data_IF_440546710795
#
_entry.id   IF_440546710795
#
_cell.length_a   1.000
_cell.length_b   1.000
_cell.length_c   1.000
_cell.angle_alpha   90.00
_cell.angle_beta   90.00
_cell.angle_gamma   90.00
#
_symmetry.space_group_name_H-M   'P 1'
#
loop_
_entity.id
_entity.type
_entity.pdbx_description
1 polymer ?
#
# COMPACT_ATOMS: atom_id res chain seq x y z
N UNK A 1 0.19 -15.19 -12.62
CA UNK A 1 -0.62 -16.50 -12.46
C UNK A 1 -1.93 -16.45 -12.70
N UNK A 2 -2.76 -15.69 -13.54
CA UNK A 2 -4.10 -15.33 -14.51
C UNK A 2 -3.84 -15.46 -15.90
N UNK A 3 -3.44 -14.33 -16.14
CA UNK A 3 -3.13 -13.86 -17.48
C UNK A 3 -2.10 -14.45 -18.61
N UNK A 4 -1.18 -14.58 -18.05
CA UNK A 4 0.09 -14.85 -18.58
C UNK A 4 0.72 -13.66 -19.33
N UNK A 5 0.81 -13.01 -19.27
CA UNK A 5 1.38 -11.67 -18.75
C UNK A 5 1.60 -10.96 -17.26
N UNK A 6 2.36 -9.97 -17.66
CA UNK A 6 2.56 -9.08 -16.42
C UNK A 6 3.80 -8.61 -15.97
N UNK A 7 4.19 -7.98 -15.01
CA UNK A 7 5.62 -7.92 -14.78
C UNK A 7 6.32 -8.03 -13.18
N UNK A 8 6.83 -9.04 -12.75
CA UNK A 8 8.04 -9.49 -11.63
C UNK A 8 8.42 -8.21 -11.20
N UNK A 9 8.35 -7.92 -10.26
CA UNK A 9 9.01 -7.05 -9.47
C UNK A 9 10.40 -7.76 -8.95
N UNK A 10 11.49 -7.24 -8.50
CA UNK A 10 12.77 -7.66 -8.02
C UNK A 10 12.30 -8.22 -6.18
N UNK A 11 11.57 -7.87 -5.72
CA UNK A 11 11.19 -8.56 -4.45
C UNK A 11 10.79 -10.14 -4.17
N UNK A 12 9.64 -10.21 -5.98
CA UNK A 12 9.57 -11.81 -5.83
C UNK A 12 10.80 -12.51 -6.44
N UNK A 13 11.60 -12.22 -7.23
CA UNK A 13 12.96 -12.95 -7.70
C UNK A 13 13.71 -13.11 -6.52
N UNK A 14 13.27 -12.03 -5.33
CA UNK A 14 13.92 -12.57 -4.08
C UNK A 14 13.44 -13.17 -3.03
N UNK A 15 12.03 -13.38 -3.57
CA UNK A 15 11.00 -14.25 -2.61
C UNK A 15 10.86 -13.46 -0.87
N UNK A 16 10.92 -12.25 -1.34
CA UNK A 16 10.58 -11.57 -0.03
C UNK A 16 9.05 -10.83 0.08
N UNK A 17 8.24 -11.32 -0.57
CA UNK A 17 6.91 -11.22 -0.77
C UNK A 17 6.06 -12.64 -1.00
N UNK A 18 4.93 -12.80 -0.35
CA UNK A 18 4.61 -14.02 -0.04
C UNK A 18 3.25 -14.11 -1.32
N UNK A 19 2.79 -15.29 -1.52
CA UNK A 19 1.45 -15.39 -2.20
C UNK A 19 -0.16 -15.40 -1.36
N UNK A 20 0.17 -15.41 -0.65
CA UNK A 20 -1.34 -15.62 0.51
C UNK A 20 -1.98 -14.34 0.08
N UNK A 21 -1.58 -13.38 0.19
CA UNK A 21 -2.67 -12.53 -0.18
C UNK A 21 -2.62 -12.41 -1.53
N UNK A 22 -1.65 -11.86 -2.64
CA UNK A 22 -2.29 -11.95 -3.39
C UNK A 22 -3.01 -12.72 -4.47
N UNK A 23 -3.25 -14.70 -3.85
CA UNK A 23 -4.12 -14.98 -4.57
C UNK A 23 -5.21 -14.67 -3.92
N UNK A 24 -5.99 -13.94 -2.79
CA UNK A 24 -7.30 -13.23 -2.94
C UNK A 24 -7.59 -12.96 -4.00
N UNK A 25 -6.93 -11.74 -4.76
CA UNK A 25 -7.11 -11.40 -5.73
C UNK A 25 -6.84 -12.15 -6.97
N UNK A 26 -6.08 -12.94 -7.22
CA UNK A 26 -6.10 -13.86 -8.68
C UNK A 26 -7.18 -14.77 -8.47
N UNK A 27 -7.63 -15.18 -7.48
CA UNK A 27 -8.71 -16.08 -7.61
C UNK A 27 -10.40 -15.37 -8.23
N UNK A 28 -10.41 -13.78 -7.74
CA UNK A 28 -11.29 -13.03 -8.36
C UNK A 28 -10.77 -12.71 -10.04
N UNK A 29 -9.60 -12.68 -10.49
CA UNK A 29 -9.05 -12.18 -11.69
C UNK A 29 -9.78 -13.49 -12.10
N UNK A 30 -8.99 -14.82 -12.06
CA UNK A 30 -9.81 -16.22 -12.59
C UNK A 30 -11.21 -16.65 -12.83
N UNK A 31 -12.00 -15.75 -11.38
CA UNK A 31 -13.47 -16.39 -11.50
C UNK A 31 -14.02 -15.25 -13.14
N UNK A 32 -13.39 -13.53 -13.00
CA UNK A 32 -13.83 -12.88 -13.71
C UNK A 32 -13.10 -13.70 -15.69
N UNK A 33 -12.39 -14.13 -15.36
CA UNK A 33 -11.51 -14.50 -16.99
C UNK A 33 -12.22 -15.67 -17.26
N UNK A 34 -12.72 -16.79 -16.51
CA UNK A 34 -13.62 -17.84 -16.98
C UNK A 34 -14.66 -17.64 -17.37
N UNK A 35 -15.64 -16.32 -16.78
CA UNK A 35 -16.73 -15.71 -17.21
C UNK A 35 -16.32 -14.93 -18.13
N UNK A 36 -15.25 -14.95 -18.91
CA UNK A 36 -15.60 -13.88 -20.45
C UNK A 36 -15.61 -12.51 -20.08
N UNK A 37 -15.38 -12.34 -18.79
CA UNK A 37 -15.36 -10.92 -18.31
C UNK A 37 -14.31 -10.24 -17.79
N UNK A 38 -13.13 -10.13 -18.15
CA UNK A 38 -12.34 -9.55 -17.36
C UNK A 38 -11.63 -8.18 -18.15
N UNK A 39 -13.01 -7.40 -18.03
CA UNK A 39 -12.71 -5.94 -18.97
C UNK A 39 -11.64 -5.19 -17.82
N UNK A 40 -10.80 -4.19 -18.33
CA UNK A 40 -9.73 -3.31 -17.00
C UNK A 40 -10.72 -3.07 -15.76
N UNK A 41 -11.60 -2.33 -16.32
CA UNK A 41 -12.96 -1.33 -14.87
C UNK A 41 -12.81 -2.56 -14.11
N UNK A 42 -13.77 -3.90 -14.37
CA UNK A 42 -13.88 -4.97 -13.29
C UNK A 42 -12.54 -5.14 -12.27
N UNK A 43 -11.92 -5.31 -13.48
CA UNK A 43 -10.25 -5.96 -12.91
C UNK A 43 -9.87 -4.64 -11.43
N UNK A 44 -10.11 -3.51 -12.33
CA UNK A 44 -9.65 -2.37 -11.29
C UNK A 44 -10.38 -2.52 -9.95
N UNK A 45 -11.81 -2.13 -10.30
CA UNK A 45 -12.82 -1.93 -9.12
C UNK A 45 -13.52 -3.02 -8.34
N UNK A 46 -13.61 -4.22 -8.69
CA UNK A 46 -13.70 -5.80 -8.08
C UNK A 46 -12.64 -5.99 -7.20
N UNK A 47 -11.45 -5.68 -6.93
CA UNK A 47 -10.63 -5.81 -5.86
C UNK A 47 -10.52 -5.17 -4.86
N UNK A 48 -10.85 -3.83 -5.33
CA UNK A 48 -11.22 -2.29 -4.15
C UNK A 48 -12.28 -2.50 -3.69
N UNK A 49 -13.08 -3.50 -4.24
CA UNK A 49 -14.59 -3.18 -3.73
C UNK A 49 -14.36 -4.16 -2.62
N UNK A 50 -13.72 -5.71 -3.04
CA UNK A 50 -13.54 -6.99 -2.08
C UNK A 50 -12.74 -6.00 -0.63
N UNK A 51 -11.81 -5.31 -0.75
CA UNK A 51 -10.95 -4.48 -0.07
C UNK A 51 -11.86 -3.27 0.88
N UNK A 52 -12.85 -2.99 0.35
CA UNK A 52 -13.48 -2.15 0.78
C UNK A 52 -14.49 -2.81 1.85
N UNK A 53 -15.45 -3.68 1.64
CA UNK A 53 -16.22 -4.74 2.15
C UNK A 53 -15.85 -5.44 3.42
N UNK A 54 -14.67 -5.99 3.19
CA UNK A 54 -13.53 -6.26 4.60
C UNK A 54 -13.10 -5.00 5.84
N UNK A 55 -12.97 -3.87 5.16
CA UNK A 55 -12.61 -2.93 6.05
C UNK A 55 -14.09 -2.26 6.59
N UNK A 56 -14.97 -1.95 5.86
CA UNK A 56 -16.39 -2.01 6.72
C UNK A 56 -16.78 -3.20 7.58
N UNK A 57 -16.35 -4.74 7.53
CA UNK A 57 -16.91 -5.46 8.09
C UNK A 57 -15.74 -4.96 9.33
N UNK A 58 -14.90 -4.75 9.38
CA UNK A 58 -13.77 -4.61 10.44
C UNK A 58 -14.30 -2.99 10.96
N UNK A 59 -14.56 -2.00 10.92
CA UNK A 59 -15.47 -1.14 11.07
C UNK A 59 -16.46 -1.07 12.03
N UNK A 60 -17.44 -2.42 11.63
CA UNK A 60 -18.86 -2.63 12.44
C UNK A 60 -17.95 -3.95 13.58
N UNK A 61 -17.23 -4.33 13.64
CA UNK A 61 -16.60 -5.10 14.54
C UNK A 61 -16.21 -4.21 15.64
N UNK A 62 -15.31 -2.71 14.91
CA UNK A 62 -14.66 -1.97 16.02
C UNK A 62 -16.58 -1.29 17.00
N UNK A 63 -17.33 -0.96 15.96
CA UNK A 63 -18.42 -0.33 16.60
C UNK A 63 -18.64 -1.40 17.66
N UNK A 64 -19.33 -2.68 16.90
CA UNK A 64 -19.71 -3.63 18.37
C UNK A 64 -18.88 -4.31 19.04
N UNK A 65 -17.58 -3.87 19.14
CA UNK A 65 -16.55 -3.94 20.26
C UNK A 65 -16.74 -3.24 20.95
N UNK A 66 -16.92 -1.76 20.98
CA UNK A 66 -17.63 -0.82 21.70
C UNK A 66 -18.65 -0.75 22.52
N UNK A 67 -19.41 -1.24 21.72
CA UNK A 67 -20.88 -1.18 22.24
C UNK A 67 -20.85 -2.22 23.13
N UNK A 68 -19.97 -3.31 22.71
CA UNK A 68 -20.11 -4.17 23.93
C UNK A 68 -19.49 -4.04 25.21
N UNK A 69 -18.12 -3.32 25.21
CA UNK A 69 -17.34 -3.07 26.41
C UNK A 69 -18.22 -1.76 27.15
N UNK A 70 -18.35 -0.61 26.48
CA UNK A 70 -18.68 0.50 27.00
C UNK A 70 -20.56 0.57 27.10
N UNK A 71 -21.34 1.34 26.30
CA UNK A 71 -22.27 1.97 26.03
C UNK A 71 -22.30 2.05 24.43
N UNK A 72 -23.67 2.36 23.67
CA UNK A 72 -24.30 2.64 22.64
C UNK A 72 -23.56 4.37 22.35
N UNK A 73 -23.99 5.43 23.32
CA UNK A 73 -22.85 6.34 23.08
C UNK A 73 -21.47 6.65 22.50
N UNK A 74 -20.59 5.80 23.33
CA UNK A 74 -19.78 6.02 23.52
C UNK A 74 -18.87 4.77 21.66
N UNK A 75 -19.56 3.98 21.72
CA UNK A 75 -20.07 3.21 20.36
C UNK A 75 -19.99 4.01 19.30
N UNK A 76 -20.91 4.74 18.89
CA UNK A 76 -21.19 5.56 18.27
C UNK A 76 -20.55 7.07 17.80
N UNK A 77 -19.91 7.47 18.64
CA UNK A 77 -18.77 7.92 18.97
C UNK A 77 -17.45 7.76 18.42
N UNK A 78 -17.07 6.61 18.67
CA UNK A 78 -15.87 5.63 18.45
C UNK A 78 -16.04 5.70 16.72
N UNK A 79 -17.42 4.80 16.42
CA UNK A 79 -17.46 4.34 14.99
C UNK A 79 -17.51 5.91 13.91
N UNK A 80 -17.87 7.13 14.55
CA UNK A 80 -17.82 8.23 13.66
C UNK A 80 -16.54 8.87 13.57
N UNK A 81 -15.83 8.64 14.10
CA UNK A 81 -14.05 9.33 14.53
C UNK A 81 -13.58 8.04 13.14
N UNK A 82 -14.07 7.17 13.30
CA UNK A 82 -13.21 5.96 12.42
C UNK A 82 -13.68 6.29 11.24
N UNK A 83 -15.03 6.89 10.80
CA UNK A 83 -15.47 6.54 9.18
C UNK A 83 -15.23 8.02 9.07
N UNK A 84 -15.12 9.24 9.97
CA UNK A 84 -14.05 10.72 9.68
C UNK A 84 -13.31 10.14 9.16
N UNK A 85 -12.36 9.54 9.71
CA UNK A 85 -10.77 9.67 9.55
C UNK A 85 -10.00 9.84 7.77
N UNK A 86 -9.69 10.77 7.72
CA UNK A 86 -9.01 11.13 5.61
C UNK A 86 -7.85 9.86 5.57
N UNK A 87 -7.31 9.65 6.30
CA UNK A 87 -6.19 8.22 6.33
C UNK A 87 -7.01 6.95 6.40
N UNK A 88 -8.19 6.35 6.74
CA UNK A 88 -9.11 5.44 6.32
C UNK A 88 -9.27 5.30 5.36
N UNK A 89 -9.85 6.43 4.96
CA UNK A 89 -10.60 6.68 3.47
C UNK A 89 -9.49 6.36 2.01
N UNK A 90 -8.42 7.33 2.38
CA UNK A 90 -7.20 6.88 1.31
C UNK A 90 -6.62 5.81 1.43
N UNK A 91 -6.31 4.79 2.55
CA UNK A 91 -6.18 3.62 2.88
C UNK A 91 -7.18 2.00 2.41
N UNK A 92 -8.56 2.42 3.15
CA UNK A 92 -9.15 1.02 3.35
C UNK A 92 -9.89 0.77 2.02
N UNK A 93 -9.55 1.27 0.81
CA UNK A 93 -10.09 0.65 -0.49
C UNK A 93 -9.15 0.34 -1.46
N UNK A 94 -7.73 0.65 -0.66
CA UNK A 94 -6.56 0.36 -1.51
C UNK A 94 -5.91 -1.19 -1.33
N UNK A 95 -6.08 -2.36 -1.99
CA UNK A 95 -5.36 -3.73 -1.80
C UNK A 95 -3.88 -3.47 -1.17
N UNK A 96 -3.53 -2.97 -0.46
CA UNK A 96 -2.59 -2.99 0.46
C UNK A 96 -2.29 -4.01 1.10
N UNK A 97 -0.94 -4.26 1.46
CA UNK A 97 -0.84 -5.46 3.22
C UNK A 97 -1.31 -5.07 4.04
N UNK A 98 -0.47 -3.62 4.04
CA UNK A 98 -1.34 -2.66 5.54
C UNK A 98 -3.08 -2.58 5.55
N UNK A 99 -3.62 -2.09 4.64
CA UNK A 99 -4.78 -2.27 4.74
C UNK A 99 -5.82 -3.56 5.48
N UNK A 100 -4.76 -5.11 4.80
CA UNK A 100 -5.02 -6.03 5.21
C UNK A 100 -4.98 -6.37 6.87
N UNK A 101 -3.47 -6.18 7.09
CA UNK A 101 -3.07 -5.77 8.31
C UNK A 101 -4.24 -5.11 10.09
N UNK A 102 -4.36 -3.96 9.00
CA UNK A 102 -5.35 -3.05 9.83
C UNK A 102 -6.92 -3.92 10.27
N UNK A 103 -7.33 -4.42 9.01
CA UNK A 103 -8.63 -5.04 8.71
C UNK A 103 -8.71 -6.54 9.91
N UNK A 104 -7.78 -7.29 9.70
CA UNK A 104 -7.18 -8.53 10.75
C UNK A 104 -7.14 -7.72 12.10
N UNK A 105 -6.35 -6.88 12.48
CA UNK A 105 -6.60 -6.53 13.80
C UNK A 105 -7.35 -6.00 14.21
N UNK A 106 -8.60 -5.18 13.72
CA UNK A 106 -9.84 -4.84 13.89
C UNK A 106 -10.55 -5.81 14.85
N UNK A 107 -10.99 -6.77 13.74
CA UNK A 107 -11.28 -8.57 13.89
C UNK A 107 -10.63 -9.01 14.96
N UNK A 108 -9.96 -9.28 14.70
CA UNK A 108 -8.54 -9.76 15.74
C UNK A 108 -9.08 -9.24 17.37
N UNK A 109 -9.74 -8.20 17.21
CA UNK A 109 -9.58 -7.08 18.74
C UNK A 109 -10.53 -7.41 19.15
N UNK A 110 -11.79 -7.25 18.47
CA UNK A 110 -13.22 -7.95 18.54
C UNK A 110 -13.47 -9.35 19.37
N UNK A 111 -12.05 -10.32 19.13
CA UNK A 111 -12.47 -11.50 20.09
C UNK A 111 -11.16 -11.83 20.75
N UNK A 112 -10.43 -10.85 21.15
CA UNK A 112 -9.35 -10.56 21.81
C UNK A 112 -9.63 -9.98 23.40
N UNK A 113 -9.43 -11.10 24.77
CA UNK A 113 -9.69 -11.03 26.16
C UNK A 113 -9.80 -9.30 26.40
N UNK A 114 -10.55 -8.48 26.27
CA UNK A 114 -10.45 -7.32 27.10
C UNK A 114 -11.52 -7.42 27.97
N UNK A 115 -11.06 -6.80 29.31
CA UNK A 115 -11.97 -6.92 30.21
C UNK A 115 -13.33 -5.85 29.86
N UNK A 116 -14.39 -7.07 30.25
CA UNK A 116 -16.28 -6.94 30.01
C UNK A 116 -15.95 -7.62 28.24
N UNK A 117 -15.35 -8.14 27.89
CA UNK A 117 -15.23 -8.77 26.83
C UNK A 117 -16.40 -9.94 26.73
N UNK A 118 -17.33 -10.01 25.96
CA UNK A 118 -17.60 -11.60 26.16
C UNK A 118 -17.75 -12.21 24.72
N UNK A 119 -17.26 -11.84 23.68
CA UNK A 119 -16.71 -12.29 22.55
C UNK A 119 -16.07 -13.20 22.52
N UNK A 120 -15.15 -13.63 23.73
CA UNK A 120 -13.97 -14.09 24.17
C UNK A 120 -13.48 -14.93 23.50
N UNK A 121 -12.62 -15.17 22.20
CA UNK A 121 -12.02 -16.32 22.16
C UNK A 121 -10.43 -16.59 21.38
N UNK A 122 -9.64 -17.24 22.20
CA UNK A 122 -8.35 -17.49 21.95
C UNK A 122 -7.85 -17.70 20.61
N UNK A 123 -8.66 -18.97 20.24
CA UNK A 123 -8.21 -19.28 18.68
C UNK A 123 -8.10 -18.44 17.78
N UNK A 124 -9.62 -18.08 17.98
CA UNK A 124 -10.16 -17.16 16.51
C UNK A 124 -9.11 -15.62 16.63
N UNK A 125 -8.99 -15.01 17.48
CA UNK A 125 -8.17 -13.68 17.65
C UNK A 125 -6.83 -14.25 17.16
N UNK A 126 -5.85 -15.48 17.76
CA UNK A 126 -5.41 -15.93 17.56
C UNK A 126 -4.65 -16.82 16.00
N UNK A 127 -6.06 -16.82 15.62
CA UNK A 127 -5.69 -17.45 14.06
C UNK A 127 -5.85 -16.21 13.15
N UNK A 128 -6.37 -15.44 13.27
CA UNK A 128 -6.60 -13.68 12.72
C UNK A 128 -4.90 -13.12 12.97
N UNK A 129 -4.44 -12.95 13.64
CA UNK A 129 -2.93 -12.51 13.94
C UNK A 129 -2.21 -13.12 13.28
N UNK A 130 -2.41 -14.87 13.26
CA UNK A 130 -1.00 -15.62 12.58
C UNK A 130 -1.33 -15.43 10.99
N UNK A 131 -2.72 -15.47 10.48
CA UNK A 131 -2.80 -14.81 9.24
C UNK A 131 -2.35 -13.40 9.03
N UNK A 132 -2.43 -12.46 10.27
CA UNK A 132 -1.78 -11.00 9.47
C UNK A 132 -0.23 -11.08 9.39
N UNK A 133 0.45 -11.73 9.85
CA UNK A 133 2.05 -11.79 10.03
C UNK A 133 1.83 -12.63 9.37
N UNK A 134 1.48 -13.50 8.41
CA UNK A 134 2.09 -14.47 7.33
C UNK A 134 1.56 -13.23 6.32
N UNK A 135 0.47 -12.51 6.02
CA UNK A 135 0.44 -10.91 4.79
C UNK A 135 1.46 -10.47 5.10
N UNK A 136 1.73 -9.87 5.98
CA UNK A 136 2.70 -9.08 6.49
C UNK A 136 3.51 -9.16 8.27
N UNK A 137 5.05 -9.88 8.30
CA UNK A 137 5.20 -9.91 9.33
C UNK A 137 5.68 -8.99 10.80
N UNK A 138 5.26 -7.51 10.01
CA UNK A 138 5.29 -6.44 10.76
C UNK A 138 3.90 -6.69 11.91
N UNK A 139 3.01 -7.08 11.46
CA UNK A 139 1.74 -7.53 12.15
C UNK A 139 2.24 -7.73 14.02
N UNK A 140 3.22 -8.39 14.11
CA UNK A 140 3.61 -8.75 15.68
C UNK A 140 3.99 -7.51 15.94
N UNK A 141 4.57 -6.11 15.61
CA UNK A 141 4.54 -5.08 16.91
C UNK A 141 3.31 -5.03 16.93
N UNK A 142 2.61 -4.47 16.37
CA UNK A 142 1.25 -3.77 17.52
C UNK A 142 0.53 -4.84 18.18
N UNK A 143 0.78 -6.58 17.86
CA UNK A 143 0.12 -7.19 18.97
C UNK A 143 1.35 -7.51 20.16
N UNK A 144 2.40 -7.49 19.95
CA UNK A 144 3.80 -7.91 21.33
C UNK A 144 2.99 -7.15 22.51
N UNK A 145 2.69 -5.85 22.77
CA UNK A 145 1.80 -5.72 24.17
C UNK A 145 0.56 -6.38 24.54
N UNK A 146 -0.13 -6.39 23.33
CA UNK A 146 -1.40 -7.41 23.77
C UNK A 146 -1.36 -8.94 24.08
N UNK A 147 -0.44 -9.83 22.81
CA UNK A 147 0.26 -11.16 23.44
C UNK A 147 0.83 -11.55 24.80
N UNK A 148 1.55 -10.44 25.22
CA UNK A 148 1.86 -10.04 26.24
C UNK A 148 1.09 -10.46 27.37
N UNK A 149 0.29 -9.53 27.31
CA UNK A 149 -0.73 -9.05 28.20
C UNK A 149 -1.64 -10.05 28.50
N UNK A 150 -1.98 -10.98 27.65
CA UNK A 150 -2.80 -12.26 27.82
C UNK A 150 -2.24 -13.40 28.21
N UNK A 151 -0.59 -13.12 27.90
CA UNK A 151 -0.11 -14.55 28.50
C UNK A 151 0.27 -14.46 30.07
N UNK A 152 0.37 -13.02 30.40
CA UNK A 152 0.19 -12.67 31.95
C UNK A 152 -1.04 -12.35 32.51
N UNK A 153 -2.30 -12.47 31.98
CA UNK A 153 -3.70 -12.70 32.33
C UNK A 153 -3.88 -14.01 32.56
N UNK A 154 -3.46 -15.13 31.61
CA UNK A 154 -3.97 -16.57 31.50
C UNK A 154 -3.33 -17.40 33.03
N UNK A 155 -4.06 -17.96 33.70
CA UNK A 155 -3.39 -19.10 35.01
C UNK A 155 -2.58 -20.07 34.43
N UNK A 156 -2.77 -20.55 33.03
CA UNK A 156 -2.71 -21.81 32.60
C UNK A 156 -1.22 -21.31 31.10
N UNK A 157 -0.22 -20.82 31.42
CA UNK A 157 0.32 -20.61 30.60
C UNK A 157 0.64 -21.38 29.41
N UNK A 158 1.21 -22.73 29.57
CA UNK A 158 1.24 -24.02 28.95
C UNK A 158 0.43 -24.49 28.03
N UNK A 159 -0.90 -24.28 28.55
CA UNK A 159 -2.15 -24.52 27.78
C UNK A 159 -2.47 -23.26 26.84
N UNK A 160 -2.21 -22.21 27.06
CA UNK A 160 -2.32 -21.40 25.96
C UNK A 160 -1.35 -21.14 25.02
N UNK A 161 0.00 -21.70 25.56
CA UNK A 161 1.03 -21.72 24.42
C UNK A 161 0.70 -23.09 23.45
N UNK A 162 0.64 -24.19 24.54
CA UNK A 162 0.46 -25.64 23.49
C UNK A 162 -0.12 -26.03 22.79
N UNK A 163 -1.76 -25.57 23.22
CA UNK A 163 -3.06 -25.64 23.01
C UNK A 163 -3.34 -25.10 21.94
N UNK A 164 -3.06 -23.69 21.76
CA UNK A 164 -3.64 -22.30 21.16
C UNK A 164 -2.47 -21.58 20.20
N UNK A 165 -1.92 -21.42 20.86
CA UNK A 165 -0.91 -20.75 19.89
C UNK A 165 0.43 -21.35 19.17
N UNK A 166 0.73 -22.54 19.32
CA UNK A 166 1.67 -23.67 18.36
C UNK A 166 0.85 -23.94 17.63
N UNK A 167 -0.53 -24.85 17.91
CA UNK A 167 -1.41 -25.10 16.63
C UNK A 167 -1.33 -24.44 15.27
N UNK A 168 -2.21 -22.86 16.35
CA UNK A 168 -2.51 -22.09 15.20
C UNK A 168 -1.43 -21.66 14.50
N UNK A 169 -0.18 -21.52 14.86
CA UNK A 169 0.92 -20.72 13.98
C UNK A 169 1.59 -22.11 13.39
N UNK A 170 1.41 -23.09 14.06
CA UNK A 170 2.09 -24.45 12.88
C UNK A 170 0.95 -25.10 11.77
N UNK A 171 -0.57 -24.88 12.06
CA UNK A 171 -1.03 -24.71 10.53
C UNK A 171 -1.13 -23.41 9.51
N UNK A 172 -1.00 -22.61 10.22
CA UNK A 172 -1.42 -20.97 9.57
C UNK A 172 0.12 -21.09 8.61
N UNK A 173 1.00 -20.99 9.34
CA UNK A 173 2.77 -21.25 8.54
C UNK A 173 3.19 -22.26 7.35
N UNK A 174 2.30 -23.82 7.97
CA UNK A 174 2.44 -24.52 6.70
C UNK A 174 1.71 -24.45 6.13
N UNK A 175 0.49 -23.73 6.23
CA UNK A 175 -0.30 -23.14 4.85
C UNK A 175 0.65 -22.31 3.86
N UNK A 176 1.17 -21.14 4.57
CA UNK A 176 1.93 -20.40 3.22
C UNK A 176 3.37 -21.07 3.16
N UNK A 177 3.55 -21.52 3.50
CA UNK A 177 5.12 -22.78 3.42
C UNK A 177 4.41 -23.54 1.53
N UNK A 178 3.47 -24.02 1.78
CA UNK A 178 3.05 -25.17 1.06
C UNK A 178 2.48 -24.23 -0.41
N UNK A 179 2.17 -22.72 -0.10
CA UNK A 179 1.51 -21.59 -1.06
C UNK A 179 2.79 -21.75 -2.20
N UNK A 180 3.74 -20.95 -1.12
CA UNK A 180 4.87 -20.37 -1.31
C UNK A 180 5.60 -21.52 -2.02
N UNK A 181 6.18 -22.60 -1.54
CA UNK A 181 6.81 -23.77 -2.09
C UNK A 181 5.99 -24.04 -3.81
N UNK A 182 4.32 -23.77 -4.17
CA UNK A 182 3.64 -24.12 -5.23
C UNK A 182 4.27 -23.20 -6.07
N UNK A 183 4.47 -21.39 -5.92
CA UNK A 183 4.56 -20.44 -6.79
C UNK A 183 6.14 -20.69 -6.87
N UNK A 184 6.70 -20.53 -5.81
CA UNK A 184 8.36 -20.34 -5.88
C UNK A 184 9.23 -21.25 -6.73
N UNK A 185 9.01 -22.54 -6.69
CA UNK A 185 9.33 -23.99 -7.26
C UNK A 185 10.23 -24.43 -5.78
N UNK A 186 10.43 -23.75 -4.78
CA UNK A 186 11.31 -24.30 -3.87
C UNK A 186 10.54 -24.09 -2.39
N UNK A 187 10.79 -24.74 -1.36
CA UNK A 187 10.77 -24.64 0.03
C UNK A 187 11.08 -23.01 0.00
N UNK A 188 10.05 -21.99 0.64
CA UNK A 188 10.44 -20.72 1.32
C UNK A 188 9.94 -20.12 1.82
N UNK A 189 10.89 -19.93 2.97
CA UNK A 189 10.13 -19.14 4.10
C UNK A 189 9.90 -17.27 4.32
N UNK A 190 9.10 -16.82 3.46
CA UNK A 190 9.08 -15.64 3.16
C UNK A 190 9.44 -14.77 4.12
N UNK A 191 8.92 -15.09 5.82
CA UNK A 191 8.98 -14.06 6.68
C UNK A 191 10.34 -14.30 6.99
N UNK A 192 11.12 -15.18 7.12
CA UNK A 192 12.16 -15.11 7.69
C UNK A 192 13.02 -14.61 6.58
N UNK A 193 12.76 -13.93 5.55
CA UNK A 193 13.39 -13.56 3.91
C UNK A 193 13.20 -11.89 4.22
N UNK A 194 11.95 -11.55 4.58
CA UNK A 194 11.44 -10.37 5.18
C UNK A 194 12.46 -10.00 5.84
N UNK A 195 12.40 -10.50 7.09
CA UNK A 195 13.30 -10.28 8.53
C UNK A 195 14.56 -9.66 8.29
N UNK A 196 15.39 -10.88 7.22
CA UNK A 196 16.72 -10.79 6.80
C UNK A 196 16.79 -9.66 5.97
N UNK A 197 15.94 -9.34 5.34
CA UNK A 197 16.12 -8.21 4.19
C UNK A 197 15.71 -6.91 4.85
N UNK A 198 14.64 -7.06 5.73
CA UNK A 198 14.45 -5.13 5.81
C UNK A 198 15.02 -5.03 7.73
N UNK A 199 15.12 -6.03 8.24
CA UNK A 199 16.20 -5.36 10.01
C UNK A 199 17.22 -6.06 9.75
N UNK A 200 17.82 -7.09 9.40
CA UNK A 200 19.04 -7.36 9.63
C UNK A 200 20.21 -6.96 8.44
N UNK A 201 19.39 -6.49 7.54
CA UNK A 201 20.66 -6.29 6.35
C UNK A 201 20.03 -4.32 6.39
N UNK A 202 19.04 -3.99 6.61
CA UNK A 202 18.40 -2.71 7.05
C UNK A 202 18.22 -2.20 5.62
N UNK A 203 18.09 -2.38 4.46
CA UNK A 203 18.23 -2.03 3.26
C UNK A 203 17.39 -1.09 2.68
N UNK A 204 16.31 -1.26 3.33
CA UNK A 204 15.05 -0.46 3.47
C UNK A 204 15.51 1.41 3.51
N UNK A 205 16.51 1.11 3.83
CA UNK A 205 17.61 3.25 4.14
C UNK A 205 17.87 3.02 2.31
N UNK A 206 17.87 2.64 1.58
CA UNK A 206 17.89 2.84 -0.21
C UNK A 206 16.76 3.35 -0.82
N UNK A 207 15.61 3.40 0.18
CA UNK A 207 14.18 3.86 -0.51
C UNK A 207 14.13 5.17 0.63
N UNK A 208 15.09 5.92 1.03
CA UNK A 208 15.15 7.07 1.94
C UNK A 208 14.54 6.81 3.75
N UNK A 209 15.33 7.78 4.13
CA UNK A 209 15.95 7.60 5.43
C UNK A 209 14.93 9.03 6.08
N UNK A 210 14.31 8.52 7.07
CA UNK A 210 13.94 9.78 7.90
C UNK A 210 14.61 9.53 9.88
N UNK A 211 14.38 10.76 10.34
CA UNK A 211 15.01 11.02 11.97
C UNK A 211 14.36 10.22 12.49
N UNK A 212 14.88 9.57 13.62
CA UNK A 212 13.93 9.03 14.72
C UNK A 212 12.33 9.12 15.07
N UNK A 213 12.49 10.67 15.52
CA UNK A 213 11.49 11.50 16.10
C UNK A 213 10.12 11.36 14.79
N UNK A 214 10.86 10.93 13.39
CA UNK A 214 9.78 11.44 12.32
C UNK A 214 8.29 10.75 12.45
N UNK A 215 8.26 9.82 13.42
CA UNK A 215 6.53 9.49 13.69
C UNK A 215 5.88 10.20 15.08
N UNK A 216 6.88 10.33 15.59
CA UNK A 216 5.85 11.60 16.40
C UNK A 216 6.00 13.21 16.18
N UNK A 217 7.21 13.67 15.67
CA UNK A 217 6.93 15.24 14.88
C UNK A 217 5.82 14.93 13.99
N UNK A 218 6.26 14.33 12.28
CA UNK A 218 4.88 14.25 11.87
C UNK A 218 3.81 13.02 11.37
N UNK A 219 4.77 11.91 11.02
CA UNK A 219 3.70 10.71 10.99
C UNK A 219 2.55 10.49 11.71
N UNK A 220 2.89 10.29 13.12
CA UNK A 220 1.40 10.76 13.82
C UNK A 220 0.58 11.61 13.74
N UNK A 221 0.50 12.44 13.98
CA UNK A 221 -0.05 14.13 13.68
C UNK A 221 -0.69 14.04 12.46
N UNK A 222 0.22 13.76 10.96
CA UNK A 222 -0.41 13.37 9.81
C UNK A 222 -1.98 12.65 10.01
N UNK A 223 -1.11 11.58 10.07
CA UNK A 223 -2.58 10.30 9.99
C UNK A 223 -3.48 10.43 10.59
N UNK A 224 -2.82 11.14 12.24
CA UNK A 224 -4.49 11.70 12.93
C UNK A 224 -4.76 13.12 12.49
N UNK A 225 -4.14 13.68 12.09
CA UNK A 225 -4.81 15.15 11.34
C UNK A 225 -5.61 15.71 12.36
N UNK A 226 -6.92 16.39 12.11
CA UNK A 226 -7.68 17.32 12.83
C UNK A 226 -8.03 16.08 14.20
N UNK A 227 -8.25 15.05 14.02
CA UNK A 227 -8.17 14.02 15.16
C UNK A 227 -7.28 14.11 16.53
N UNK A 228 -6.18 14.57 16.26
CA UNK A 228 -5.07 14.97 17.35
C UNK A 228 -5.60 15.45 18.85
N UNK A 229 -6.43 16.37 18.92
CA UNK A 229 -6.08 16.86 20.05
C UNK A 229 -7.42 16.61 20.83
N UNK A 230 -8.31 15.59 19.75
CA UNK A 230 -9.26 14.63 20.29
C UNK A 230 -8.61 13.43 20.92
N UNK A 231 -7.82 12.35 20.34
CA UNK A 231 -6.99 11.41 20.79
C UNK A 231 -6.22 11.66 22.15
N UNK A 232 -5.57 13.06 22.19
CA UNK A 232 -4.81 13.77 23.47
C UNK A 232 -5.98 13.71 24.74
N UNK A 233 -6.81 14.56 24.13
CA UNK A 233 -8.04 14.99 25.66
C UNK A 233 -8.30 13.66 25.69
N UNK A 234 -9.30 12.75 24.95
CA UNK A 234 -9.48 10.80 25.10
C UNK A 234 -8.45 10.35 25.95
N UNK A 235 -7.05 10.47 25.84
CA UNK A 235 -6.55 9.48 26.33
C UNK A 235 -6.43 9.36 28.26
N UNK A 236 -6.60 10.97 28.48
CA UNK A 236 -6.80 11.21 30.02
C UNK A 236 -8.17 11.18 30.27
N UNK A 237 -9.42 10.72 29.73
CA UNK A 237 -11.14 10.76 30.10
C UNK A 237 -10.87 8.96 29.95
N UNK A 238 -10.66 8.28 28.97
CA UNK A 238 -10.41 7.03 28.75
C UNK A 238 -9.72 6.28 30.19
N UNK A 239 -11.10 5.18 30.55
CA UNK A 239 -11.09 4.19 31.93
C UNK A 239 -9.28 3.90 31.26
N UNK A 240 -9.10 2.96 32.57
CA UNK A 240 -8.15 2.44 33.25
C UNK A 240 -7.59 1.11 32.05
N UNK A 241 -8.72 0.39 31.72
CA UNK A 241 -9.08 -1.28 30.99
C UNK A 241 -8.03 -0.47 29.54
N UNK A 242 -8.58 0.47 29.01
CA UNK A 242 -7.88 0.38 27.78
C UNK A 242 -6.78 1.40 27.46
N UNK A 243 -5.81 1.41 28.78
CA UNK A 243 -4.38 2.03 28.87
C UNK A 243 -3.14 0.70 27.87
N UNK A 244 -4.13 -0.59 27.58
CA UNK A 244 -3.15 -1.60 26.83
C UNK A 244 -3.18 -0.74 25.40
N UNK A 245 -4.70 -0.66 24.96
CA UNK A 245 -4.18 0.09 23.91
C UNK A 245 -3.44 1.49 23.42
N UNK A 246 -3.44 1.59 24.45
CA UNK A 246 -2.52 3.45 24.62
C UNK A 246 -1.09 2.88 24.52
N UNK A 247 -0.90 2.00 25.02
CA UNK A 247 0.63 1.11 25.26
C UNK A 247 1.22 0.51 23.74
N UNK A 248 -0.36 0.32 23.06
CA UNK A 248 -0.16 -0.43 21.57
C UNK A 248 0.70 0.56 20.74
N UNK A 249 -0.22 1.65 20.89
CA UNK A 249 -0.13 3.08 19.72
C UNK A 249 1.56 3.47 19.92
N UNK A 250 1.62 3.57 21.47
CA UNK A 250 3.05 4.02 22.07
C UNK A 250 4.10 3.10 21.39
N UNK A 251 4.11 2.28 21.58
CA UNK A 251 5.00 0.80 21.46
C UNK A 251 5.34 0.83 19.66
N UNK A 252 4.18 0.56 19.07
CA UNK A 252 4.06 0.59 18.06
C UNK A 252 5.25 1.84 16.97
N UNK A 253 4.64 3.13 17.84
CA UNK A 253 5.30 3.98 17.36
C UNK A 253 6.91 4.06 17.88
N UNK A 254 7.42 3.48 19.13
CA UNK A 254 8.58 3.54 19.37
C UNK A 254 9.46 2.65 18.08
N UNK A 255 8.52 1.29 17.85
CA UNK A 255 9.81 0.46 17.64
C UNK A 255 9.56 0.89 16.01
N UNK A 256 8.98 1.69 15.47
CA UNK A 256 8.89 1.85 13.95
C UNK A 256 10.02 3.04 13.82
N UNK A 257 9.49 3.93 14.39
CA UNK A 257 10.93 5.05 15.01
C UNK A 257 12.45 4.95 14.77
N UNK A 258 12.29 3.76 15.62
CA UNK A 258 13.90 2.82 15.14
C UNK A 258 14.40 2.28 13.88
N UNK A 259 13.73 2.15 13.12
CA UNK A 259 13.78 1.53 11.56
C UNK A 259 14.10 3.63 11.11
N UNK A 260 14.79 3.29 10.07
CA UNK A 260 15.46 4.47 9.33
C UNK A 260 14.62 4.83 8.18
N UNK A 261 14.05 3.38 7.40
CA UNK A 261 12.67 3.96 6.71
C UNK A 261 11.71 3.96 6.77
N UNK A 262 10.50 4.57 6.76
CA UNK A 262 9.49 5.21 7.54
C UNK A 262 8.47 5.60 6.43
N UNK A 263 6.66 5.26 6.52
CA UNK A 263 6.13 5.47 6.00
C UNK A 263 4.72 5.48 6.43
N UNK A 264 3.89 6.87 5.96
CA UNK A 264 2.58 6.35 6.78
C UNK A 264 1.58 5.09 7.59
N UNK A 265 1.56 4.73 6.19
CA UNK A 265 0.48 3.39 6.04
C UNK A 265 1.58 2.29 7.13
N UNK A 266 2.54 2.59 7.43
CA UNK A 266 2.76 1.15 8.46
C UNK A 266 2.54 1.34 9.81
N UNK A 267 1.96 2.66 10.42
CA UNK A 267 1.69 2.97 11.53
C UNK A 267 -0.28 3.17 11.46
N UNK A 268 -0.94 2.90 10.50
CA UNK A 268 -2.11 2.27 9.84
C UNK A 268 -2.87 1.30 11.07
N UNK A 269 -2.44 0.16 11.43
CA UNK A 269 -2.98 -0.86 12.09
C UNK A 269 -3.65 -0.40 13.66
N UNK A 270 -2.55 0.75 14.11
CA UNK A 270 -2.52 1.28 15.16
C UNK A 270 -3.93 2.21 15.51
N UNK A 271 -4.27 3.06 14.32
CA UNK A 271 -5.42 4.23 13.84
C UNK A 271 -6.41 3.78 14.66
N UNK A 272 -7.04 2.21 14.35
CA UNK A 272 -8.22 2.19 15.22
C UNK A 272 -8.43 2.34 16.92
N UNK A 273 -6.90 2.60 17.22
CA UNK A 273 -7.37 2.44 18.69
C UNK A 273 -6.76 3.79 18.98
N UNK A 274 -6.79 4.55 18.25
CA UNK A 274 -6.54 5.85 18.82
C UNK A 274 -8.10 6.49 18.59
N UNK A 275 -8.89 5.88 17.74
CA UNK A 275 -10.41 6.20 17.11
C UNK A 275 -11.23 6.01 18.61
N UNK A 276 -10.64 4.94 19.07
CA UNK A 276 -10.87 4.84 20.87
C UNK A 276 -11.32 5.80 21.30
N UNK A 277 -10.12 7.01 22.06
CA UNK A 277 -9.99 7.43 22.46
C UNK A 277 -10.39 8.68 22.11
N UNK A 278 -10.58 8.88 20.88
CA UNK A 278 -11.20 10.21 20.10
C UNK A 278 -12.93 10.15 20.69
N UNK A 279 -12.93 9.01 20.58
CA UNK A 279 -14.21 8.72 20.91
C UNK A 279 -14.85 9.10 22.28
N UNK A 280 -14.25 8.61 23.07
CA UNK A 280 -14.55 8.86 24.56
C UNK A 280 -14.04 10.19 24.88
N UNK A 281 -13.44 11.30 24.04
CA UNK A 281 -13.56 12.86 23.94
C UNK A 281 -14.45 13.23 23.57
N UNK A 282 -15.27 12.96 22.37
CA UNK A 282 -16.33 13.31 21.91
C UNK A 282 -17.59 12.99 22.67
N UNK A 283 -17.73 11.90 23.44
CA UNK A 283 -18.51 11.55 24.51
C UNK A 283 -18.88 13.02 25.73
N UNK A 284 -17.85 13.04 26.10
CA UNK A 284 -17.41 13.94 27.10
C UNK A 284 -17.33 15.57 26.95
N UNK A 285 -17.68 15.74 25.53
CA UNK A 285 -17.57 17.04 24.80
C UNK A 285 -19.47 17.23 25.37
N UNK A 286 -19.44 18.73 25.99
CA UNK A 286 -21.09 19.04 25.94
C UNK A 286 -21.02 19.98 25.21
N UNK A 287 -21.17 21.65 25.38
CA UNK A 287 -21.17 22.35 24.56
C UNK A 287 -20.63 22.64 23.00
N UNK A 288 -19.43 22.46 22.60
CA UNK A 288 -18.30 22.42 21.51
C UNK A 288 -18.57 20.94 20.69
N UNK A 289 -19.11 20.50 20.95
CA UNK A 289 -19.77 18.58 20.32
C UNK A 289 -20.35 18.90 18.87
N UNK A 290 -21.16 19.93 18.60
CA UNK A 290 -21.70 19.75 17.36
C UNK A 290 -20.84 20.91 16.73
N UNK A 291 -19.69 21.63 16.91
CA UNK A 291 -18.98 22.52 16.30
C UNK A 291 -17.67 21.29 15.77
N UNK A 292 -17.32 21.01 16.74
CA UNK A 292 -16.35 19.36 16.94
C UNK A 292 -16.56 18.70 15.47
N UNK A 293 -17.58 18.24 16.07
CA UNK A 293 -18.36 16.86 14.51
C UNK A 293 -18.26 17.88 13.38
N UNK A 294 -19.02 18.71 13.12
CA UNK A 294 -18.81 19.77 11.95
C UNK A 294 -17.34 19.77 10.91
N UNK A 295 -16.56 20.36 12.13
CA UNK A 295 -15.32 20.57 11.67
C UNK A 295 -14.41 19.31 11.58
N UNK A 296 -14.95 18.17 12.61
CA UNK A 296 -13.73 17.20 11.70
C UNK A 296 -14.51 16.41 10.78
N UNK A 297 -15.32 16.37 10.42
CA UNK A 297 -15.91 15.95 9.31
C UNK A 297 -15.59 16.89 8.18
N UNK A 298 -15.65 17.68 7.67
CA UNK A 298 -15.34 18.47 6.84
C UNK A 298 -13.86 18.64 6.75
N UNK A 299 -13.12 18.94 7.35
CA UNK A 299 -11.77 18.72 7.39
C UNK A 299 -11.21 17.38 7.01
N UNK A 300 -11.43 16.51 7.32
CA UNK A 300 -10.98 15.25 7.09
C UNK A 300 -11.59 14.82 5.18
N UNK A 301 -12.87 15.53 5.31
CA UNK A 301 -13.38 14.94 3.86
C UNK A 301 -12.67 15.99 3.15
N UNK A 302 -12.91 17.02 3.02
CA UNK A 302 -12.22 17.59 1.92
C UNK A 302 -10.36 17.10 2.04
N UNK A 303 -9.38 16.79 2.92
CA UNK A 303 -8.03 15.87 2.32
C UNK A 303 -8.61 14.82 1.57
N UNK A 304 -9.63 13.85 2.26
CA UNK A 304 -9.41 12.62 1.56
C UNK A 304 -10.14 12.97 0.15
N UNK A 305 -11.38 13.97 -0.16
CA UNK A 305 -11.50 13.48 -1.51
C UNK A 305 -10.13 14.38 -2.42
N UNK A 306 -9.34 15.38 -1.60
CA UNK A 306 -8.33 16.03 -2.81
C UNK A 306 -7.12 14.80 -2.94
N UNK A 307 -6.91 14.15 -1.79
CA UNK A 307 -6.08 12.54 -1.48
C UNK A 307 -6.29 11.46 -2.39
N UNK A 308 -7.81 11.47 -2.21
CA UNK A 308 -8.59 10.78 -3.20
C UNK A 308 -8.48 10.41 -4.78
N UNK A 309 -8.70 11.49 -4.96
CA UNK A 309 -9.10 12.02 -6.25
C UNK A 309 -8.36 13.10 -7.04
N UNK A 310 -7.53 13.98 -6.41
CA UNK A 310 -7.07 14.96 -7.46
C UNK A 310 -5.61 14.78 -7.35
N UNK A 311 -5.11 14.95 -5.82
CA UNK A 311 -3.43 14.48 -5.90
C UNK A 311 -3.06 13.33 -6.32
N UNK A 312 -1.99 13.28 -7.11
CA UNK A 312 -0.99 12.28 -8.14
C UNK A 312 -2.22 11.52 -8.94
N UNK A 313 -2.83 11.66 -9.24
CA UNK A 313 -4.06 11.32 -10.37
C UNK A 313 -3.30 10.58 -11.59
N UNK A 314 -2.55 11.59 -12.41
CA UNK A 314 -1.85 11.61 -13.92
C UNK A 314 -1.28 10.52 -13.71
N UNK A 315 -0.99 9.35 -12.79
CA UNK A 315 -0.27 8.65 -13.03
C UNK A 315 -1.48 7.15 -13.38
N UNK A 316 -2.84 7.47 -13.13
CA UNK A 316 -3.95 6.59 -13.23
C UNK A 316 -4.22 6.68 -14.31
N UNK A 317 -4.53 8.46 -15.19
CA UNK A 317 -5.22 8.81 -16.40
C UNK A 317 -4.25 8.60 -17.53
N UNK A 318 -2.88 8.51 -16.97
CA UNK A 318 -2.10 8.14 -18.40
C UNK A 318 -2.40 7.01 -18.81
N UNK A 319 -2.69 5.56 -17.90
CA UNK A 319 -2.49 4.54 -18.21
C UNK A 319 -3.78 3.60 -18.89
N UNK A 320 -4.93 4.91 -18.72
CA UNK A 320 -6.29 4.89 -19.80
C UNK A 320 -5.83 5.09 -21.14
N UNK A 321 -4.87 6.10 -21.22
CA UNK A 321 -4.48 6.89 -22.26
C UNK A 321 -3.42 4.95 -23.37
N UNK A 322 -2.92 4.38 -22.35
CA UNK A 322 -2.17 3.57 -22.64
C UNK A 322 -3.19 2.33 -23.03
N UNK A 323 -4.14 2.14 -23.03
CA UNK A 323 -5.43 1.18 -22.99
C UNK A 323 -5.25 1.32 -23.92
N UNK A 324 -5.59 2.80 -25.08
CA UNK A 324 -5.67 2.73 -26.25
C UNK A 324 -5.05 2.02 -27.38
N UNK A 325 -3.54 2.58 -26.83
CA UNK A 325 -2.49 1.82 -28.07
C UNK A 325 -2.58 0.43 -27.71
N UNK A 326 -3.33 -0.01 -27.06
CA UNK A 326 -3.50 -1.85 -27.34
C UNK A 326 -4.38 -2.04 -28.14
N UNK A 327 -5.64 -1.39 -28.71
CA UNK A 327 -6.77 -2.01 -28.99
C UNK A 327 -6.69 -0.97 -30.41
N UNK A 328 -5.74 -0.04 -30.81
CA UNK A 328 -5.41 0.65 -32.22
C UNK A 328 -4.61 0.16 -32.96
N UNK A 329 -5.14 -0.54 -34.00
CA UNK A 329 -4.78 -1.21 -35.41
C UNK A 329 -3.61 -2.41 -35.54
N UNK A 330 -4.40 -3.27 -36.01
CA UNK A 330 -3.90 -4.69 -37.20
C UNK A 330 -2.76 -4.17 -37.65
N UNK A 331 -2.41 -2.83 -38.29
CA UNK A 331 -1.65 -2.49 -39.14
C UNK A 331 -0.39 -1.91 -38.88
N UNK A 332 -0.27 -1.44 -37.73
CA UNK A 332 0.88 -0.58 -36.85
C UNK A 332 2.23 -1.78 -36.62
N UNK A 333 3.29 -1.67 -36.30
CA UNK A 333 4.10 -2.15 -35.83
C UNK A 333 3.79 -2.10 -34.17
N UNK A 334 4.16 -3.54 -33.76
CA UNK A 334 3.67 -3.51 -32.06
C UNK A 334 4.58 -2.71 -31.49
N UNK A 335 3.39 -1.97 -30.89
CA UNK A 335 3.71 -0.43 -30.08
C UNK A 335 4.12 -1.33 -28.65
N UNK A 336 5.10 -0.44 -28.56
CA UNK A 336 6.07 -0.22 -27.01
C UNK A 336 6.06 0.69 -26.35
N UNK A 337 6.35 0.40 -25.15
CA UNK A 337 6.08 1.70 -24.20
C UNK A 337 6.89 2.17 -23.37
N UNK A 338 7.71 3.25 -22.74
CA UNK A 338 8.84 3.05 -22.07
C UNK A 338 8.34 4.14 -20.82
N UNK A 339 7.79 3.96 -19.65
CA UNK A 339 7.79 5.04 -18.50
C UNK A 339 8.99 5.49 -17.94
N UNK A 340 9.67 6.37 -18.21
CA UNK A 340 10.68 7.31 -17.98
C UNK A 340 10.40 8.23 -16.67
N UNK A 341 9.64 7.58 -15.74
CA UNK A 341 9.07 8.41 -13.88
C UNK A 341 10.23 7.27 -13.41
N UNK A 342 9.97 8.06 -11.90
CA UNK A 342 10.29 7.03 -11.02
C UNK A 342 9.95 5.68 -11.01
N UNK A 343 10.80 4.60 -10.56
CA UNK A 343 10.45 3.42 -10.70
C UNK A 343 9.00 3.28 -9.51
N UNK A 344 8.00 2.38 -10.22
CA UNK A 344 6.73 2.19 -9.87
C UNK A 344 5.57 3.23 -9.24
N UNK A 345 5.92 4.43 -10.38
CA UNK A 345 5.12 5.53 -10.32
C UNK A 345 3.47 5.27 -11.05
N UNK A 346 3.66 4.04 -11.49
CA UNK A 346 1.89 3.93 -12.44
C UNK A 346 1.82 2.21 -11.99
N UNK A 347 0.67 2.13 -12.34
CA UNK A 347 -0.24 0.52 -11.97
C UNK A 347 0.21 -0.37 -12.60
N UNK A 348 0.86 0.04 -14.28
CA UNK A 348 1.11 -0.72 -14.60
C UNK A 348 0.12 -1.81 -15.21
N UNK A 349 0.29 -3.21 -15.47
CA UNK A 349 -0.55 -3.99 -16.28
C UNK A 349 -1.99 -3.82 -15.64
N UNK A 350 -1.61 -3.40 -14.40
CA UNK A 350 -3.19 -3.94 -13.65
C UNK A 350 -4.50 -2.91 -14.33
N UNK A 351 -3.82 -1.74 -14.79
CA UNK A 351 -4.61 -0.67 -15.37
C UNK A 351 -4.59 -0.85 -16.75
N UNK A 352 -3.74 -1.58 -17.47
CA UNK A 352 -3.51 -1.43 -18.73
C UNK A 352 -4.19 -2.59 -19.59
N UNK A 353 -4.02 -3.67 -18.80
CA UNK A 353 -4.64 -5.16 -19.11
C UNK A 353 -4.32 -5.84 -20.79
N UNK A 354 -3.75 -5.86 -20.96
CA UNK A 354 -3.58 -6.59 -22.82
C UNK A 354 -1.65 -6.77 -22.53
N UNK A 355 -1.48 -7.63 -22.92
CA UNK A 355 0.41 -7.75 -23.41
C UNK A 355 1.22 -7.07 -24.47
N UNK A 356 1.15 -5.92 -23.95
CA UNK A 356 2.17 -4.43 -24.55
C UNK A 356 2.74 -4.70 -23.93
N UNK A 357 4.30 -4.75 -25.04
CA UNK A 357 5.24 -4.67 -24.66
C UNK A 357 6.04 -3.50 -23.51
N UNK A 358 5.92 -3.15 -22.51
CA UNK A 358 6.34 -2.01 -21.77
C UNK A 358 7.44 -2.19 -20.77
N UNK A 359 8.45 -1.10 -20.83
CA UNK A 359 9.35 -0.74 -19.84
C UNK A 359 8.87 0.28 -18.82
N UNK A 360 9.90 0.53 -17.47
CA UNK A 360 10.19 1.56 -16.72
C UNK A 360 11.41 1.31 -16.20
N UNK A 361 11.91 2.53 -15.61
CA UNK A 361 13.01 2.41 -14.81
C UNK A 361 13.11 1.86 -13.20
N UNK A 362 14.23 1.08 -13.32
CA UNK A 362 13.95 -0.05 -12.26
C UNK A 362 14.90 0.63 -11.17
N UNK A 363 14.59 0.36 -9.81
CA UNK A 363 15.36 0.52 -8.61
C UNK A 363 15.13 -0.81 -7.61
N UNK A 364 16.21 -1.30 -7.86
CA UNK A 364 16.15 -2.30 -7.42
C UNK A 364 17.18 -2.18 -5.92
N UNK A 365 17.50 -2.63 -4.99
CA UNK A 365 18.65 -2.36 -3.99
C UNK A 365 19.47 -3.41 -4.13
N UNK A 366 20.74 -2.58 -3.63
CA UNK A 366 22.12 -3.49 -3.72
C UNK A 366 21.95 -4.29 -3.19
N UNK A 367 22.36 -6.09 -3.85
CA UNK A 367 21.92 -7.41 -3.25
C UNK A 367 23.34 -7.31 -3.10
N UNK A 368 24.18 -7.07 -3.64
CA UNK A 368 25.64 -7.33 -3.63
C UNK A 368 26.71 -6.75 -3.10
N UNK A 369 26.36 -5.80 -2.41
CA UNK A 369 27.25 -5.70 -1.40
C UNK A 369 27.93 -4.42 -1.75
N UNK A 370 28.27 -3.50 -2.95
CA UNK A 370 29.30 -2.45 -3.22
C UNK A 370 28.85 -1.26 -2.83
N UNK A 371 30.01 -0.64 -2.49
CA UNK A 371 29.77 0.63 -2.00
C UNK A 371 29.36 1.62 -2.95
N UNK A 372 28.74 2.06 -2.38
CA UNK A 372 27.91 3.70 -3.66
C UNK A 372 27.67 3.30 -4.61
N UNK A 373 26.49 1.91 -4.69
CA UNK A 373 25.59 1.44 -5.60
C UNK A 373 24.66 2.24 -6.22
N UNK A 374 24.23 2.41 -7.58
CA UNK A 374 23.42 3.34 -8.03
C UNK A 374 22.58 2.46 -9.19
N UNK A 375 21.32 2.37 -8.89
CA UNK A 375 20.36 1.77 -9.62
C UNK A 375 20.22 2.29 -10.60
N UNK A 376 19.32 1.97 -11.62
CA UNK A 376 18.95 2.62 -13.57
C UNK A 376 18.48 3.50 -13.18
N UNK A 377 17.06 3.95 -12.14
CA UNK A 377 16.81 5.15 -12.06
C UNK A 377 17.71 6.06 -11.86
N UNK A 378 18.62 6.15 -10.86
CA UNK A 378 19.48 7.20 -10.59
C UNK A 378 20.86 7.22 -11.32
N UNK A 379 20.93 6.01 -12.30
CA UNK A 379 22.07 5.81 -13.17
C UNK A 379 21.49 6.95 -14.30
N UNK A 380 20.26 6.65 -14.69
CA UNK A 380 19.14 7.46 -15.50
C UNK A 380 19.19 9.07 -15.18
N UNK A 381 18.78 9.28 -14.04
CA UNK A 381 18.52 10.55 -13.79
C UNK A 381 19.81 11.01 -12.97
N UNK A 382 20.68 11.01 -13.25
CA UNK A 382 22.12 11.70 -13.32
C UNK A 382 22.52 12.33 -14.55
N UNK A 383 21.91 11.96 -15.84
CA UNK A 383 22.05 12.62 -17.33
C UNK A 383 21.83 11.56 -18.12
N UNK A 384 20.40 12.31 -18.02
CA UNK A 384 19.13 11.12 -19.22
C UNK A 384 19.25 11.84 -20.24
N UNK A 385 19.94 12.78 -21.01
CA UNK A 385 20.56 12.47 -22.19
C UNK A 385 21.37 11.54 -22.62
N UNK A 386 22.86 11.54 -21.91
CA UNK A 386 23.91 10.89 -22.35
C UNK A 386 23.33 9.38 -21.82
N UNK A 387 22.22 9.37 -21.11
CA UNK A 387 21.50 7.60 -20.86
C UNK A 387 21.22 7.06 -22.10
N UNK A 388 19.92 7.97 -22.51
CA UNK A 388 19.16 7.53 -23.42
C UNK A 388 19.57 7.65 -24.34
N UNK A 389 20.73 8.50 -24.85
CA UNK A 389 21.61 8.58 -26.36
C UNK A 389 23.12 6.73 -26.21
N UNK A 390 22.99 6.14 -25.21
CA UNK A 390 23.69 5.21 -24.58
C UNK A 390 23.07 4.15 -24.46
N UNK A 391 21.51 3.97 -24.32
CA UNK A 391 20.54 2.75 -24.31
C UNK A 391 20.19 2.44 -25.27
N UNK A 392 19.35 3.80 -26.45
CA UNK A 392 18.97 3.85 -28.03
C UNK A 392 19.84 4.07 -29.27
N UNK A 393 21.12 3.58 -29.22
CA UNK A 393 21.96 3.79 -30.52
C UNK A 393 21.24 3.47 -31.84
N UNK A 394 20.37 2.46 -31.99
CA UNK A 394 19.71 1.89 -32.83
C UNK A 394 18.02 2.45 -33.08
N UNK A 395 17.83 3.02 -33.82
CA UNK A 395 16.51 3.35 -34.16
C UNK A 395 15.16 2.10 -34.25
N UNK A 396 15.63 1.03 -34.81
CA UNK A 396 14.88 -0.17 -34.34
C UNK A 396 14.50 -0.29 -32.80
N UNK A 397 15.42 0.01 -31.64
CA UNK A 397 15.50 -0.17 -30.31
C UNK A 397 14.33 0.88 -29.15
N UNK A 398 14.07 1.89 -30.31
CA UNK A 398 13.36 3.23 -29.51
C UNK A 398 12.36 2.66 -29.72
N UNK A 399 11.11 3.05 -28.47
CA UNK A 399 10.31 3.06 -28.20
C UNK A 399 8.84 3.50 -28.99
N UNK A 400 7.91 2.99 -29.54
CA UNK A 400 6.54 4.12 -29.97
C UNK A 400 6.49 5.28 -29.04
N UNK A 401 6.15 4.80 -27.46
CA UNK A 401 5.46 6.07 -26.25
C UNK A 401 6.63 6.35 -25.35
N UNK A 402 6.48 7.16 -25.19
CA UNK A 402 7.14 8.19 -24.05
C UNK A 402 6.43 8.40 -23.34
N UNK A 403 6.57 7.99 -21.59
CA UNK A 403 5.99 7.72 -20.70
C UNK A 403 7.06 9.00 -19.73
N UNK A 404 6.71 10.58 -19.65
CA UNK A 404 7.38 11.26 -18.76
C UNK A 404 6.46 11.80 -17.64
N UNK A 405 7.54 12.49 -16.21
CA UNK A 405 6.96 13.83 -15.49
C UNK A 405 7.37 14.80 -16.48
N UNK A 406 6.80 16.02 -16.32
CA UNK A 406 7.26 17.19 -16.89
C UNK A 406 8.19 18.16 -16.93
N UNK A 407 8.84 17.77 -15.42
CA UNK A 407 9.86 17.89 -15.11
C UNK A 407 11.22 17.66 -15.61
N UNK A 408 10.79 16.40 -16.67
CA UNK A 408 12.35 15.67 -17.42
C UNK A 408 12.34 16.49 -18.80
N UNK A 409 11.13 16.78 -19.33
CA UNK A 409 10.87 17.49 -20.61
C UNK A 409 12.16 18.18 -20.89
N UNK A 410 12.65 19.25 -19.88
CA UNK A 410 14.11 19.97 -20.75
C UNK A 410 15.01 19.47 -20.92
N UNK A 411 15.33 18.40 -19.92
CA UNK A 411 16.66 17.28 -19.65
C UNK A 411 16.56 16.99 -20.91
N UNK A 412 15.28 16.18 -21.85
CA UNK A 412 15.51 15.24 -22.92
C UNK A 412 15.19 15.88 -24.05
N UNK A 413 14.58 17.09 -24.16
CA UNK A 413 14.27 17.57 -25.30
C UNK A 413 15.20 17.64 -26.57
N UNK A 414 16.33 17.71 -26.58
CA UNK A 414 17.41 17.08 -27.53
C UNK A 414 17.05 15.83 -28.38
N UNK A 415 16.87 14.73 -27.56
CA UNK A 415 16.67 13.51 -27.98
C UNK A 415 15.14 13.33 -28.61
N UNK A 416 14.07 13.91 -27.34
CA UNK A 416 12.71 14.07 -28.22
C UNK A 416 12.37 14.48 -29.78
N UNK A 417 13.56 15.60 -30.07
CA UNK A 417 13.46 16.28 -31.32
C UNK A 417 14.05 15.36 -32.38
N UNK A 418 15.69 15.14 -31.80
CA UNK A 418 16.63 14.21 -33.07
C UNK A 418 15.26 12.47 -33.10
N UNK A 419 15.00 12.03 -32.14
CA UNK A 419 13.93 10.98 -32.48
C UNK A 419 12.58 10.98 -32.66
N UNK A 420 12.29 12.19 -33.32
CA UNK A 420 10.88 12.62 -33.94
C UNK A 420 9.70 12.27 -33.04
N UNK A 421 9.78 12.34 -31.90
CA UNK A 421 8.69 12.35 -30.83
C UNK A 421 7.89 13.61 -30.74
N UNK A 422 6.67 13.16 -30.82
CA UNK A 422 5.55 14.15 -30.38
C UNK A 422 4.84 14.48 -29.59
N UNK A 423 4.44 15.19 -28.12
CA UNK A 423 3.92 15.27 -27.63
C UNK A 423 2.01 14.97 -27.51
N UNK A 424 2.04 14.31 -27.12
CA UNK A 424 0.24 13.84 -27.73
C UNK A 424 -0.50 13.99 -26.68
N UNK A 425 -0.34 13.53 -25.40
CA UNK A 425 -1.38 13.97 -24.34
C UNK A 425 -0.37 14.56 -23.05
N UNK A 426 -1.53 14.94 -22.44
CA UNK A 426 -1.15 15.69 -21.13
C UNK A 426 -1.98 15.18 -19.70
N UNK A 427 -1.70 15.21 -18.58
CA UNK A 427 -2.12 14.82 -17.39
C UNK A 427 -2.10 15.24 -16.28
N UNK A 428 -2.73 16.10 -15.55
CA UNK A 428 -2.41 16.67 -14.44
C UNK A 428 -2.16 15.57 -13.35
N UNK A 429 -1.08 15.68 -13.03
CA UNK A 429 -0.75 14.90 -11.87
C UNK A 429 -0.74 15.45 -10.14
N UNK A 430 -0.12 16.80 -9.72
CA UNK A 430 0.07 17.17 -8.80
C UNK A 430 -0.09 18.68 -8.93
N UNK A 431 -0.66 19.08 -7.39
CA UNK A 431 0.09 20.90 -7.07
C UNK A 431 1.32 20.82 -6.74
N UNK A 432 1.68 20.18 -6.17
CA UNK A 432 2.89 19.74 -4.94
C UNK A 432 4.11 18.89 -5.92
N UNK A 433 4.76 19.25 -6.92
CA UNK A 433 5.91 18.42 -7.61
C UNK A 433 7.01 18.57 -6.40
N UNK A 434 8.05 17.52 -6.85
CA UNK A 434 8.82 17.22 -5.49
C UNK A 434 9.93 16.15 -6.37
N UNK A 435 11.22 16.74 -6.28
CA UNK A 435 12.45 15.93 -6.59
C UNK A 435 12.30 15.36 -8.53
N UNK A 436 11.95 14.32 -8.41
CA UNK A 436 11.83 13.56 -9.95
C UNK A 436 10.09 13.63 -9.93
N UNK A 437 9.31 14.23 -9.37
CA UNK A 437 7.93 14.26 -9.94
C UNK A 437 7.41 15.45 -9.92
N UNK A 438 6.95 15.53 -11.20
CA UNK A 438 6.73 16.47 -11.89
C UNK A 438 5.00 16.89 -11.99
N UNK A 439 4.33 18.60 -12.06
CA UNK A 439 3.02 18.35 -11.84
C UNK A 439 2.20 17.89 -13.07
N UNK A 440 2.70 17.38 -14.32
CA UNK A 440 1.91 16.71 -15.01
C UNK A 440 2.98 15.37 -15.75
N UNK A 441 2.09 14.76 -16.46
CA UNK A 441 2.46 13.46 -17.22
C UNK A 441 2.17 13.73 -18.45
N UNK A 442 3.44 13.69 -19.12
CA UNK A 442 2.93 14.04 -20.74
C UNK A 442 3.83 12.58 -21.37
N UNK A 443 2.94 12.15 -22.73
CA UNK A 443 2.96 11.42 -23.21
C UNK A 443 3.43 11.54 -24.65
N UNK A 444 4.55 11.15 -25.14
CA UNK A 444 4.76 11.40 -26.49
C UNK A 444 4.87 9.60 -27.77
N UNK A 445 4.29 10.09 -29.05
CA UNK A 445 4.65 9.35 -29.46
C UNK A 445 5.49 9.50 -30.99
N UNK A 446 6.15 8.41 -31.50
CA UNK A 446 7.24 8.28 -32.25
C UNK A 446 6.59 8.98 -33.84
N UNK A 447 6.72 9.54 -34.63
CA UNK A 447 7.13 9.47 -36.13
C UNK A 447 7.21 8.87 -36.93
N UNK A 448 6.89 7.03 -37.20
CA UNK A 448 7.69 6.83 -37.83
C UNK A 448 7.83 7.18 -39.16
N UNK A 449 8.94 7.81 -39.55
CA UNK A 449 9.25 8.40 -41.44
C UNK A 449 8.96 7.30 -42.06
N UNK A 450 8.43 7.27 -42.45
CA UNK A 450 7.65 5.93 -43.55
C UNK A 450 9.15 5.66 -44.95
N UNK A 451 9.93 5.00 -44.76
CA UNK A 451 10.56 4.66 -46.34
C UNK A 451 9.52 3.89 -46.75
N UNK A 452 9.04 4.68 -47.47
CA UNK A 452 8.42 4.47 -48.88
C UNK A 452 8.99 5.15 -49.78
N UNK A 453 10.26 4.93 -49.98
CA UNK A 453 10.53 4.84 -51.20
C UNK A 453 10.34 3.70 -52.19
N UNK A 454 9.12 3.29 -53.08
CA UNK A 454 8.48 3.00 -53.70
C UNK A 454 9.90 3.48 -54.91
N UNK A 455 11.19 2.89 -55.04
CA UNK A 455 12.06 2.97 -56.00
C UNK A 455 11.74 1.45 -56.86
N UNK A 456 11.72 1.77 -58.28
CA UNK A 456 11.30 0.38 -59.50
C UNK A 456 9.73 -0.32 -59.35
N UNK A 457 9.22 -0.79 -60.31
CA UNK A 457 10.13 -0.24 -61.81
C UNK A 457 8.58 0.17 -62.37
#
# INVERSE_FOLDING_TARGET
MVFNYGYLTWEWTERLRGYTFPLIFASIYKILHLLGKDTVQLLIWIPRLAQALLSAVADVRLYSLMKQLENQEVARWVFFCQLCSWFTWYCCTRTLTNTMETVLTIIALFYYPLEGSKSMNSVKYSSLVALAFIIRPTAVIPWTPLLFRHFCQEPRKLDLILHHFLPVGFVTLSLSLMIDRIFFGQWTLVQFNFLKFNVLQNLGTFYGSHPWHWYFSQGFPVILGTHLPFFIHGCFLAPKRYRILLVTVLWTLLVYSMLSHKEFRFIYPVLPFCMVFCGYSLTHLKTWKKPALSFLFLSNLFLALYTGLVHQRGTLDVMSHVQKVCYNNPNKPSASVFVMMPCHSTPYYSHVHCPLPMRFLQCPPDLTGKSQYLDEADIFYLNPLNWLQREFHDDASLPTHLIIFSILEEEISAFLTSSSYNRTAVFFHTHLPEGRIGSHVYVYERKLTGKFNKMKF
#
